data_IF_268284205993
#
_entry.id   IF_268284205993
#
_cell.length_a   1.000
_cell.length_b   1.000
_cell.length_c   1.000
_cell.angle_alpha   90.00
_cell.angle_beta   90.00
_cell.angle_gamma   90.00
#
_symmetry.space_group_name_H-M   'P 1'
#
loop_
_entity.id
_entity.type
_entity.pdbx_description
1 polymer ?
#
# COMPACT_ATOMS: atom_id res chain seq x y z
N UNK A 1 7.52 34.06 13.11
CA UNK A 1 7.80 34.00 11.15
C UNK A 1 8.01 32.15 11.74
N UNK A 2 6.34 32.04 11.38
CA UNK A 2 5.50 31.41 10.25
C UNK A 2 6.26 30.47 9.38
N UNK A 3 6.37 29.33 8.61
CA UNK A 3 4.99 28.49 8.89
C UNK A 3 5.35 27.19 8.58
N UNK A 4 4.50 25.98 8.50
CA UNK A 4 4.23 24.91 7.51
C UNK A 4 5.05 23.66 8.42
N UNK A 5 4.09 23.00 8.79
CA UNK A 5 3.59 21.81 8.87
C UNK A 5 4.37 20.53 7.45
N UNK A 6 5.43 19.90 7.92
CA UNK A 6 5.05 18.47 7.53
C UNK A 6 5.66 17.57 8.31
N UNK A 7 6.06 17.59 9.64
CA UNK A 7 6.23 16.48 10.40
C UNK A 7 5.26 15.30 10.30
N UNK A 8 4.99 14.76 9.68
CA UNK A 8 3.75 13.50 9.88
C UNK A 8 4.09 13.00 11.30
N UNK A 9 3.27 13.10 12.20
CA UNK A 9 3.78 12.57 13.55
C UNK A 9 2.81 11.31 13.87
N UNK A 10 2.49 10.22 12.42
CA UNK A 10 2.10 9.13 12.56
C UNK A 10 2.36 8.03 11.80
N UNK A 11 4.49 7.91 11.92
CA UNK A 11 5.11 6.92 11.33
C UNK A 11 6.09 5.83 12.28
N UNK A 12 5.40 5.34 13.01
CA UNK A 12 5.97 4.24 14.00
C UNK A 12 4.99 3.20 14.47
N UNK A 13 4.92 1.81 14.48
CA UNK A 13 5.73 0.75 13.59
C UNK A 13 4.47 -0.39 13.70
N UNK A 14 4.18 -1.16 12.55
CA UNK A 14 3.23 -2.24 12.47
C UNK A 14 4.32 -3.11 12.19
N UNK A 15 4.58 -3.47 12.75
CA UNK A 15 5.30 -5.33 13.24
C UNK A 15 4.01 -6.13 12.57
N UNK A 16 4.72 -7.18 12.46
CA UNK A 16 3.95 -8.57 11.52
C UNK A 16 3.03 -9.34 12.45
N UNK A 17 1.34 -8.57 11.80
CA UNK A 17 0.50 -9.41 12.73
C UNK A 17 -0.14 -10.85 11.56
N UNK A 18 0.73 -11.55 12.14
CA UNK A 18 0.14 -13.25 12.16
C UNK A 18 -1.24 -13.57 11.63
N UNK A 19 -1.12 -14.34 10.30
CA UNK A 19 -2.14 -15.38 10.45
C UNK A 19 -3.33 -14.63 9.56
N UNK A 20 -3.35 -15.60 7.88
CA UNK A 20 -4.35 -16.31 8.06
C UNK A 20 -5.55 -16.34 6.47
N UNK A 21 -5.81 -15.26 6.14
CA UNK A 21 -6.48 -14.77 5.31
C UNK A 21 -6.22 -14.18 4.18
N UNK A 22 -6.25 -14.20 2.90
CA UNK A 22 -6.32 -13.07 1.65
C UNK A 22 -6.98 -12.43 1.98
N UNK A 23 -6.41 -10.95 2.09
CA UNK A 23 -6.87 -9.44 1.89
C UNK A 23 -7.62 -9.60 0.55
N UNK A 24 -7.23 -10.11 -0.39
CA UNK A 24 -7.99 -9.93 -1.71
C UNK A 24 -8.41 -11.21 -2.37
N UNK A 25 -9.33 -11.48 -2.59
CA UNK A 25 -10.07 -12.94 -3.27
C UNK A 25 -8.80 -13.08 -4.86
N UNK A 26 -9.14 -13.92 -5.27
CA UNK A 26 -7.98 -14.14 -6.29
C UNK A 26 -8.28 -12.83 -7.63
N UNK A 27 -7.10 -13.00 -7.91
CA UNK A 27 -6.90 -11.57 -8.81
C UNK A 27 -6.94 -10.24 -8.26
N UNK A 28 -8.10 -9.64 -7.36
CA UNK A 28 -8.18 -8.55 -6.32
C UNK A 28 -7.19 -8.10 -6.24
N UNK A 29 -6.21 -8.66 -5.98
CA UNK A 29 -4.50 -6.99 -5.87
C UNK A 29 -3.91 -6.55 -7.10
N UNK A 30 -4.58 -7.11 -7.95
CA UNK A 30 -4.14 -7.15 -9.73
C UNK A 30 -4.98 -6.23 -10.09
N UNK A 31 -6.48 -6.39 -9.88
CA UNK A 31 -7.13 -5.18 -10.15
C UNK A 31 -7.13 -3.58 -9.79
N UNK A 32 -6.92 -3.77 -8.23
CA UNK A 32 -6.41 -2.44 -7.67
C UNK A 32 -5.31 -2.16 -7.84
N UNK A 33 -3.96 -2.85 -8.25
CA UNK A 33 -2.87 -1.96 -8.51
C UNK A 33 -2.82 -1.58 -10.44
N UNK A 34 -3.81 -2.47 -10.85
CA UNK A 34 -4.22 -1.98 -12.20
C UNK A 34 -4.88 -0.41 -12.29
N UNK A 35 -6.03 -0.33 -11.18
CA UNK A 35 -6.73 0.73 -11.23
C UNK A 35 -5.65 1.76 -10.75
N UNK A 36 -4.92 1.73 -9.82
CA UNK A 36 -4.18 2.85 -9.00
C UNK A 36 -3.06 3.29 -10.28
N UNK A 37 -2.35 2.56 -11.15
CA UNK A 37 -1.67 2.81 -12.29
C UNK A 37 -2.45 3.43 -13.38
N UNK A 38 -3.94 3.29 -13.52
CA UNK A 38 -4.35 3.82 -14.60
C UNK A 38 -4.70 5.48 -14.65
N UNK A 39 -5.00 5.51 -13.23
CA UNK A 39 -5.10 7.00 -12.43
C UNK A 39 -3.77 7.32 -12.43
N UNK A 40 -2.69 7.09 -12.48
CA UNK A 40 -1.42 7.94 -12.42
C UNK A 40 -0.29 6.79 -12.62
N UNK A 41 0.86 7.14 -13.27
CA UNK A 41 2.18 5.93 -13.51
C UNK A 41 2.60 6.33 -11.79
N UNK A 42 2.76 4.83 -11.08
CA UNK A 42 3.34 4.82 -9.89
C UNK A 42 4.59 3.66 -9.38
N UNK A 43 5.01 4.27 -8.86
CA UNK A 43 6.25 2.90 -8.47
C UNK A 43 5.72 2.24 -7.66
N UNK A 44 6.58 0.58 -7.67
CA UNK A 44 5.92 0.04 -6.46
C UNK A 44 5.70 -0.16 -5.24
N UNK A 45 6.48 1.12 -4.46
CA UNK A 45 6.61 1.31 -3.40
C UNK A 45 5.45 2.45 -3.09
N UNK A 46 5.28 3.77 -4.23
CA UNK A 46 3.64 4.08 -4.08
C UNK A 46 2.76 3.01 -4.29
N UNK A 47 2.53 2.20 -4.86
CA UNK A 47 1.38 0.98 -5.16
C UNK A 47 1.20 0.76 -3.32
N UNK A 48 2.33 0.25 -2.85
CA UNK A 48 2.62 -0.29 -1.48
C UNK A 48 1.50 0.40 -0.05
N UNK A 49 2.22 1.82 -0.59
CA UNK A 49 1.86 3.03 0.69
C UNK A 49 0.24 3.51 -0.07
N UNK A 50 -0.04 3.48 -1.38
CA UNK A 50 -2.01 3.87 -1.62
C UNK A 50 -2.68 2.96 -1.29
N UNK A 51 -1.95 1.08 -1.15
CA UNK A 51 -3.17 0.17 -0.41
C UNK A 51 -3.31 0.62 0.98
N UNK A 52 -1.45 0.62 1.72
CA UNK A 52 -2.02 0.72 3.05
C UNK A 52 -2.65 2.16 3.31
N UNK A 53 -2.64 3.39 3.20
CA UNK A 53 -3.28 4.34 3.13
C UNK A 53 -4.95 4.30 2.88
N UNK A 54 -5.20 3.47 1.71
CA UNK A 54 -6.48 3.20 1.67
C UNK A 54 -7.41 1.85 2.33
N UNK A 55 -6.55 1.16 2.96
CA UNK A 55 -6.94 0.18 4.33
C UNK A 55 -6.96 1.29 5.53
N UNK A 56 -6.32 2.36 5.83
CA UNK A 56 -6.25 2.66 7.28
C UNK A 56 -5.04 1.68 7.81
N UNK A 57 -3.91 1.49 7.28
CA UNK A 57 -2.76 0.76 7.83
C UNK A 57 -3.06 -0.43 8.71
N UNK A 58 -4.45 -1.44 8.35
CA UNK A 58 -4.80 -2.57 8.33
C UNK A 58 -4.16 -3.73 7.22
N UNK A 59 -3.59 -3.23 6.60
CA UNK A 59 -2.91 -4.23 5.05
C UNK A 59 -1.86 -3.24 4.28
N UNK A 60 -0.55 -3.66 4.85
CA UNK A 60 0.53 -3.33 3.93
C UNK A 60 0.74 -4.49 3.20
N UNK A 61 0.61 -4.64 1.71
CA UNK A 61 1.22 -5.84 0.86
C UNK A 61 2.73 -5.61 1.23
N UNK A 62 3.47 -6.78 0.71
CA UNK A 62 4.87 -6.93 0.75
C UNK A 62 5.39 -6.59 -0.74
N UNK A 63 6.86 -5.96 -1.01
CA UNK A 63 7.55 -6.05 -2.45
C UNK A 63 7.04 -7.73 -3.11
N UNK A 64 7.46 -8.79 -2.25
CA UNK A 64 7.23 -9.72 -2.87
C UNK A 64 5.54 -10.56 -3.24
N UNK A 65 4.84 -9.88 -2.99
CA UNK A 65 3.87 -9.79 -3.25
C UNK A 65 3.31 -8.79 -4.12
N UNK A 66 3.61 -7.36 -3.99
CA UNK A 66 3.65 -6.45 -5.67
C UNK A 66 4.46 -6.81 -6.69
N UNK A 67 5.92 -7.20 -6.84
CA UNK A 67 6.12 -7.13 -8.08
C UNK A 67 6.21 -8.37 -8.61
N UNK A 68 5.70 -9.21 -8.37
CA UNK A 68 5.12 -10.17 -9.21
C UNK A 68 3.92 -10.16 -9.67
N UNK A 69 3.34 -9.30 -9.10
CA UNK A 69 2.44 -9.11 -9.66
C UNK A 69 1.80 -7.87 -10.86
N UNK A 70 2.90 -7.32 -11.00
CA UNK A 70 2.67 -6.69 -11.81
C UNK A 70 3.95 -6.77 -13.42
N UNK A 71 4.14 -7.73 -13.32
CA UNK A 71 4.94 -8.84 -14.27
C UNK A 71 3.88 -9.29 -15.09
#
# INVERSE_FOLDING_TARGET
>A
MKDIELLDPRGAPAGPRRGGGRVFGHGGLRLVLLRLIADRPRHGYELIKAIEERLGGSYSPSPGVIYPTLT
#
